data_IF_604452147401
#
_entry.id   IF_604452147401
#
_cell.length_a   1.000
_cell.length_b   1.000
_cell.length_c   1.000
_cell.angle_alpha   90.00
_cell.angle_beta   90.00
_cell.angle_gamma   90.00
#
_symmetry.space_group_name_H-M   'P 1'
#
loop_
_entity.id
_entity.type
_entity.pdbx_description
1 polymer ?
#
# COMPACT_ATOMS: atom_id res chain seq x y z
N UNK A 1 -5.30 10.08 -20.15
CA UNK A 1 -4.10 10.36 -19.15
C UNK A 1 -4.92 11.56 -18.27
N UNK A 2 -5.09 11.22 -16.75
CA UNK A 2 -5.41 12.12 -15.80
C UNK A 2 -4.19 12.61 -15.78
N UNK A 3 -4.23 13.69 -15.89
CA UNK A 3 -2.96 14.48 -15.78
C UNK A 3 -3.00 15.35 -14.06
N UNK A 4 -2.17 14.75 -13.04
CA UNK A 4 -2.40 15.20 -11.74
C UNK A 4 -2.75 16.76 -11.46
N UNK A 5 -3.38 17.63 -10.95
CA UNK A 5 -3.42 18.77 -10.34
C UNK A 5 -2.39 19.26 -10.12
N UNK A 6 -1.97 20.97 -10.14
CA UNK A 6 -0.40 21.67 -9.94
C UNK A 6 0.22 21.63 -8.85
N UNK A 7 0.89 21.29 -8.47
CA UNK A 7 1.43 21.55 -6.93
C UNK A 7 1.51 22.35 -6.02
N UNK A 8 1.49 22.67 -4.78
CA UNK A 8 0.57 23.31 -4.20
C UNK A 8 -0.75 24.09 -3.99
N UNK A 9 -1.33 23.25 -4.80
CA UNK A 9 -2.84 23.41 -5.26
C UNK A 9 -4.11 22.79 -4.23
N UNK A 10 -4.98 23.08 -3.96
CA UNK A 10 -5.82 22.44 -3.21
C UNK A 10 -6.32 21.61 -3.74
N UNK A 11 -6.48 21.15 -5.11
CA UNK A 11 -7.46 19.83 -5.79
C UNK A 11 -5.72 18.71 -5.72
N UNK A 12 -4.56 19.11 -5.69
CA UNK A 12 -3.58 18.04 -5.84
C UNK A 12 -3.77 17.62 -4.17
N UNK A 13 -3.54 18.75 -3.04
CA UNK A 13 -3.73 17.41 -2.17
C UNK A 13 -4.87 17.12 -1.57
N UNK A 14 -6.29 17.16 -2.31
CA UNK A 14 -7.22 16.50 -2.02
C UNK A 14 -6.88 15.62 -3.18
N UNK A 15 -6.16 15.13 -4.44
CA UNK A 15 -5.98 14.26 -4.90
C UNK A 15 -5.07 13.05 -4.25
N UNK A 16 -3.91 13.71 -3.94
CA UNK A 16 -3.26 12.80 -2.75
C UNK A 16 -3.20 12.25 -2.13
N UNK A 17 -4.34 12.47 -0.68
CA UNK A 17 -5.08 12.15 0.25
C UNK A 17 -6.18 11.42 -0.64
N UNK A 18 -6.56 11.22 -1.36
CA UNK A 18 -7.75 10.27 -1.64
C UNK A 18 -6.65 9.12 -2.39
N UNK A 19 -5.35 9.29 -2.97
CA UNK A 19 -4.46 7.89 -3.22
C UNK A 19 -4.10 7.59 -2.21
N UNK A 20 -3.80 8.35 -0.95
CA UNK A 20 -3.87 8.07 0.32
C UNK A 20 -4.67 6.96 1.02
N UNK A 21 -5.78 7.47 0.94
CA UNK A 21 -6.91 6.35 1.02
C UNK A 21 -6.80 5.41 0.60
N UNK A 22 -6.59 4.83 -0.57
CA UNK A 22 -6.56 4.36 -1.17
C UNK A 22 -5.41 3.02 -1.13
N UNK A 23 -4.48 3.28 -0.49
CA UNK A 23 -3.14 2.41 -0.24
C UNK A 23 -3.73 2.08 1.21
N UNK A 24 -3.89 3.26 2.09
CA UNK A 24 -4.48 2.55 3.76
C UNK A 24 -5.59 1.31 3.38
N UNK A 25 -6.45 1.29 2.70
CA UNK A 25 -7.63 0.55 2.84
C UNK A 25 -6.43 -0.77 2.11
N UNK A 26 -5.57 -0.61 1.32
CA UNK A 26 -4.83 -1.94 0.86
C UNK A 26 -3.99 -2.22 2.20
N UNK A 27 -3.78 -1.51 2.95
CA UNK A 27 -2.67 -1.90 4.28
C UNK A 27 -4.07 -2.69 5.16
N UNK A 28 -5.03 -2.14 4.99
CA UNK A 28 -6.09 -2.68 6.21
C UNK A 28 -6.37 -4.20 5.87
N UNK A 29 -6.54 -4.31 4.33
CA UNK A 29 -6.79 -5.64 3.79
C UNK A 29 -5.54 -6.61 3.91
N UNK A 30 -4.48 -6.29 3.79
CA UNK A 30 -3.20 -7.39 4.51
C UNK A 30 -2.67 -7.31 5.69
N UNK A 31 -3.75 -6.33 6.53
CA UNK A 31 -3.91 -6.32 7.89
C UNK A 31 -2.50 -5.77 8.30
N UNK A 32 -1.69 -5.09 7.81
CA UNK A 32 -0.22 -4.45 8.20
C UNK A 32 -0.59 -3.03 8.83
N UNK A 33 -2.30 -2.51 8.60
CA UNK A 33 -2.38 -1.03 8.48
C UNK A 33 -2.14 -0.68 10.42
N UNK A 34 -2.02 -1.91 11.01
CA UNK A 34 -1.61 -1.75 12.62
C UNK A 34 -0.09 -1.68 12.92
N UNK A 35 0.87 -1.87 12.30
CA UNK A 35 2.27 -1.56 12.40
C UNK A 35 2.95 0.24 12.23
N UNK A 36 3.43 0.32 13.51
CA UNK A 36 3.63 1.76 13.87
C UNK A 36 4.45 1.73 12.88
N UNK A 37 5.57 1.76 11.66
CA UNK A 37 6.06 2.42 10.92
C UNK A 37 4.85 2.61 9.63
N UNK A 38 4.26 1.98 9.48
CA UNK A 38 2.91 2.29 8.29
C UNK A 38 2.28 3.28 8.53
N UNK A 39 1.59 3.27 9.93
CA UNK A 39 0.64 4.51 10.83
C UNK A 39 2.07 6.06 10.60
N UNK A 40 3.31 5.57 10.57
CA UNK A 40 4.04 6.94 10.72
C UNK A 40 4.37 7.62 9.23
N UNK A 41 4.58 6.59 7.93
CA UNK A 41 5.12 7.16 6.87
C UNK A 41 3.64 7.47 6.44
N UNK A 42 2.12 7.05 6.36
CA UNK A 42 0.84 7.55 6.67
C UNK A 42 0.90 9.06 7.00
N UNK A 43 1.30 8.95 8.41
CA UNK A 43 1.53 10.62 9.16
C UNK A 43 2.16 11.85 8.51
N UNK A 44 3.43 11.56 7.61
CA UNK A 44 4.16 12.03 7.20
C UNK A 44 3.36 12.42 5.46
N UNK A 45 2.99 11.30 4.80
CA UNK A 45 2.19 11.31 3.78
C UNK A 45 1.29 12.45 4.15
N UNK A 46 0.44 11.98 5.05
CA UNK A 46 -0.85 13.43 4.99
C UNK A 46 0.11 14.66 5.19
N UNK A 47 0.86 15.07 5.72
CA UNK A 47 1.93 16.55 5.85
C UNK A 47 1.89 16.72 4.75
N UNK A 48 2.87 16.07 3.89
CA UNK A 48 2.75 16.47 2.80
C UNK A 48 2.80 16.45 1.17
N UNK A 49 1.22 16.13 1.83
CA UNK A 49 0.18 16.25 0.56
C UNK A 49 -0.09 17.74 -0.38
N UNK A 50 -0.53 17.53 -1.26
CA UNK A 50 0.26 18.67 -2.07
C UNK A 50 1.27 19.31 -2.63
N UNK A 51 2.69 18.80 -2.03
CA UNK A 51 3.82 18.73 -2.27
C UNK A 51 4.67 18.18 -3.16
N UNK A 52 5.69 18.64 -3.41
CA UNK A 52 6.44 17.56 -4.40
C UNK A 52 7.21 16.04 -3.44
N UNK A 53 7.53 15.87 -1.96
CA UNK A 53 7.95 15.42 -1.37
C UNK A 53 6.97 13.73 -1.27
N UNK A 54 5.13 14.09 -1.94
CA UNK A 54 4.94 13.39 -1.58
C UNK A 54 4.77 12.52 -2.46
N UNK A 55 5.24 12.48 -3.55
CA UNK A 55 5.24 11.20 -4.75
C UNK A 55 6.54 10.47 -4.25
N UNK A 56 7.46 10.79 -4.06
CA UNK A 56 8.52 9.89 -3.76
C UNK A 56 7.77 8.88 -2.41
N UNK A 57 7.53 9.76 -1.58
CA UNK A 57 7.54 8.38 -0.53
C UNK A 57 6.35 7.99 -0.43
N UNK A 58 5.16 8.28 -1.78
CA UNK A 58 3.88 7.57 -1.77
C UNK A 58 4.14 6.55 -2.38
N UNK A 59 5.41 6.56 -3.46
CA UNK A 59 5.90 5.15 -4.17
C UNK A 59 6.47 4.06 -3.27
N UNK A 60 7.01 4.89 -2.79
CA UNK A 60 8.23 3.58 -1.61
C UNK A 60 6.99 3.05 -0.70
N UNK A 61 6.08 3.67 -0.76
CA UNK A 61 4.75 3.21 0.29
C UNK A 61 4.19 1.89 0.08
N UNK A 62 3.93 2.43 -1.55
CA UNK A 62 2.98 1.35 -2.69
C UNK A 62 3.69 0.70 -2.84
N UNK A 63 5.15 0.93 -2.95
CA UNK A 63 5.93 -0.55 -3.42
C UNK A 63 5.90 -1.67 -2.33
N UNK A 64 6.31 -1.36 -1.29
CA UNK A 64 6.29 -2.09 -0.06
C UNK A 64 4.62 -2.68 -0.12
N UNK A 65 3.94 -2.36 0.15
CA UNK A 65 2.19 -2.41 0.02
C UNK A 65 2.51 -3.83 -0.83
N UNK A 66 3.16 -3.67 -2.11
CA UNK A 66 2.49 -4.74 -3.11
C UNK A 66 3.56 -5.54 -2.97
N UNK A 67 5.38 -5.26 -2.68
CA UNK A 67 5.94 -6.48 -2.28
C UNK A 67 5.31 -7.55 -0.99
N UNK A 68 4.36 -6.59 0.14
CA UNK A 68 3.88 -7.61 0.97
C UNK A 68 2.51 -8.40 0.53
N UNK A 69 1.85 -7.58 -0.41
CA UNK A 69 0.72 -8.42 -1.65
C UNK A 69 1.22 -9.71 -1.81
N UNK A 70 2.49 -9.79 -2.82
CA UNK A 70 3.04 -10.60 -3.41
C UNK A 70 3.78 -11.99 -2.30
N UNK A 71 4.30 -11.85 -1.16
CA UNK A 71 4.73 -12.09 0.00
C UNK A 71 3.53 -13.32 0.57
N UNK A 72 2.03 -12.18 0.37
CA UNK A 72 1.03 -13.12 1.30
C UNK A 72 0.36 -14.33 0.35
N UNK A 73 0.77 -13.72 -0.99
CA UNK A 73 0.03 -14.82 -2.47
C UNK A 73 1.22 -15.82 -2.47
N UNK A 74 2.62 -16.00 -2.16
CA UNK A 74 3.91 -17.24 -2.06
C UNK A 74 2.72 -17.97 -1.30
N UNK A 75 2.57 -17.26 -0.13
CA UNK A 75 2.39 -18.36 1.05
C UNK A 75 1.34 -18.95 1.22
N UNK A 76 0.11 -18.45 0.96
CA UNK A 76 -1.21 -19.15 0.35
C UNK A 76 -1.06 -20.01 -0.70
N UNK A 77 -0.59 -19.56 -1.83
CA UNK A 77 0.21 -21.09 -2.99
C UNK A 77 0.99 -22.23 -2.24
N UNK A 78 1.91 -22.21 -1.04
CA UNK A 78 2.51 -22.87 -0.58
C UNK A 78 2.34 -23.96 0.04
N UNK A 79 0.81 -23.41 1.08
CA UNK A 79 -0.13 -23.86 1.98
C UNK A 79 -1.18 -24.47 1.07
N UNK A 80 -1.65 -24.01 -0.09
CA UNK A 80 -2.42 -25.19 -1.02
C UNK A 80 -1.33 -26.33 -1.47
N UNK A 81 -0.42 -26.36 -1.60
CA UNK A 81 0.54 -26.75 -2.41
C UNK A 81 0.78 -27.94 -1.48
N UNK A 82 1.09 -27.84 -0.18
CA UNK A 82 1.47 -28.50 1.24
C UNK A 82 -0.09 -29.47 0.91
N UNK A 83 -0.93 -28.86 1.51
CA UNK A 83 -2.34 -29.51 1.80
C UNK A 83 -2.88 -30.72 0.40
N UNK A 84 -3.05 -30.39 -0.78
CA UNK A 84 -2.65 -30.84 -2.12
C UNK A 84 -1.64 -32.68 -1.91
N UNK A 85 -0.17 -32.26 -1.56
CA UNK A 85 0.26 -33.28 -1.23
C UNK A 85 0.36 -34.09 -0.27
N UNK A 86 -0.56 -33.64 1.36
CA UNK A 86 -1.08 -34.72 2.39
C UNK A 86 -2.00 -35.38 2.20
N UNK A 87 -3.14 -34.80 0.86
CA UNK A 87 -4.51 -35.53 -0.02
C UNK A 87 -3.67 -37.07 -0.50
N UNK A 88 -2.79 -36.41 -1.53
CA UNK A 88 -2.21 -38.02 -2.45
C UNK A 88 -2.04 -38.47 -1.87
N UNK A 89 -0.93 -38.50 -0.35
CA UNK A 89 -0.34 -39.07 0.27
C UNK A 89 -1.02 -40.64 1.36
N UNK A 90 -2.32 -40.25 1.28
CA UNK A 90 -3.12 -41.06 2.30
C UNK A 90 -4.24 -41.55 0.88
#
# INVERSE_FOLDING_TARGET
>A
MIIPPPLNTKERTEFDLNDLKSIFVRCQTLGISKDINIRKRICVLKECAGREEFMKEFLDLSLFVEEKRKEMERMRESELMNCMFECYRR
#
